data_IF_561435297267
#
_entry.id   IF_561435297267
#
_cell.length_a   1.000
_cell.length_b   1.000
_cell.length_c   1.000
_cell.angle_alpha   90.00
_cell.angle_beta   90.00
_cell.angle_gamma   90.00
#
_symmetry.space_group_name_H-M   'P 1'
#
loop_
_entity.id
_entity.type
_entity.pdbx_description
1 polymer ?
#
# COMPACT_ATOMS: atom_id res chain seq x y z
N UNK A 1 -7.46 -22.42 9.26
CA UNK A 1 -7.34 -21.57 8.27
C UNK A 1 -8.51 -20.76 7.66
N UNK A 2 -8.38 -19.48 8.03
CA UNK A 2 -9.55 -18.66 8.66
C UNK A 2 -10.17 -18.80 6.74
N UNK A 3 -11.55 -18.44 6.50
CA UNK A 3 -11.17 -18.17 4.83
C UNK A 3 -12.06 -16.74 4.86
N UNK A 4 -11.66 -15.86 4.75
CA UNK A 4 -11.97 -14.65 4.51
C UNK A 4 -13.03 -14.03 3.51
N UNK A 5 -14.46 -13.57 4.12
CA UNK A 5 -15.66 -13.97 3.76
C UNK A 5 -15.30 -12.64 2.71
N UNK A 6 -16.08 -12.77 1.12
CA UNK A 6 -16.23 -11.92 -0.13
C UNK A 6 -16.71 -10.80 0.24
N UNK A 7 -15.88 -9.69 0.38
CA UNK A 7 -16.68 -8.22 0.94
C UNK A 7 -16.17 -7.51 -0.35
N UNK A 8 -17.75 -7.04 -0.86
CA UNK A 8 -17.93 -6.05 -2.26
C UNK A 8 -17.37 -6.20 -3.54
N UNK A 9 -18.20 -7.02 -4.31
CA UNK A 9 -17.88 -7.06 -5.46
C UNK A 9 -17.92 -5.52 -6.72
N UNK A 10 -17.46 -5.71 -7.37
CA UNK A 10 -17.61 -4.38 -8.74
C UNK A 10 -16.72 -3.03 -8.82
N UNK A 11 -15.40 -3.25 -9.08
CA UNK A 11 -14.73 -1.51 -9.28
C UNK A 11 -14.16 -1.78 -7.93
N UNK A 12 -13.43 -2.73 -7.02
CA UNK A 12 -12.84 -2.01 -6.25
C UNK A 12 -11.09 -1.65 -6.57
N UNK A 13 -11.22 -0.43 -6.62
CA UNK A 13 -10.27 0.39 -6.94
C UNK A 13 -9.17 1.20 -5.99
N UNK A 14 -8.06 1.32 -6.05
CA UNK A 14 -7.17 1.72 -4.73
C UNK A 14 -6.18 2.70 -5.93
N UNK A 15 -6.15 4.46 -5.23
CA UNK A 15 -5.12 5.14 -6.27
C UNK A 15 -3.82 5.01 -5.59
N UNK A 16 -2.67 4.83 -6.39
CA UNK A 16 -1.22 3.45 -5.90
C UNK A 16 -0.55 4.69 -6.44
N UNK A 17 0.57 5.94 -5.52
CA UNK A 17 1.26 5.90 -5.99
C UNK A 17 2.77 5.34 -5.87
N UNK A 18 3.34 3.95 -5.31
CA UNK A 18 4.13 3.40 -6.18
C UNK A 18 3.67 2.18 -5.07
N UNK A 19 4.69 0.99 -5.30
CA UNK A 19 4.93 -0.71 -5.23
C UNK A 19 6.12 -0.65 -5.75
N UNK A 20 6.67 -1.44 -4.54
CA UNK A 20 8.10 -1.60 -4.49
C UNK A 20 8.53 -2.44 -3.09
N UNK A 21 9.35 -3.42 -3.59
CA UNK A 21 10.31 -4.18 -2.51
C UNK A 21 11.52 -3.21 -1.79
N UNK A 22 11.27 -3.42 -1.05
CA UNK A 22 12.66 -2.82 -0.17
C UNK A 22 13.15 -4.03 1.39
N UNK A 23 13.35 -3.36 1.86
CA UNK A 23 13.36 -3.65 3.53
C UNK A 23 13.09 -3.10 4.52
N UNK A 24 12.47 -3.40 5.41
CA UNK A 24 11.28 -2.70 6.35
C UNK A 24 12.28 -1.49 7.46
N UNK A 25 12.00 -0.52 7.21
CA UNK A 25 13.03 0.94 8.11
C UNK A 25 12.73 1.07 9.21
N UNK A 26 11.39 1.02 9.60
CA UNK A 26 10.73 0.79 11.13
C UNK A 26 10.00 0.14 11.94
N UNK A 27 9.53 0.58 12.67
CA UNK A 27 9.33 -0.22 14.28
C UNK A 27 9.83 -2.05 14.22
N UNK A 28 9.02 -2.71 14.54
CA UNK A 28 9.47 -4.60 15.14
C UNK A 28 10.09 -5.03 14.20
N UNK A 29 9.76 -4.99 12.69
CA UNK A 29 9.94 -5.83 11.51
C UNK A 29 11.02 -4.82 10.76
N UNK A 30 11.64 -4.39 11.50
CA UNK A 30 13.02 -3.20 10.74
C UNK A 30 14.02 -4.56 10.40
N UNK A 31 14.09 -4.20 8.76
CA UNK A 31 15.55 -5.71 8.23
C UNK A 31 14.72 -6.18 7.50
N UNK A 32 13.21 -7.18 7.63
CA UNK A 32 12.51 -7.54 6.42
C UNK A 32 12.30 -7.17 5.64
N UNK A 33 12.44 -8.10 4.68
CA UNK A 33 12.37 -7.96 2.82
C UNK A 33 10.78 -7.74 2.76
N UNK A 34 10.13 -6.66 2.56
CA UNK A 34 8.44 -6.43 2.72
C UNK A 34 8.11 -5.39 0.96
N UNK A 35 7.21 -6.10 0.43
CA UNK A 35 6.46 -5.22 -0.53
C UNK A 35 5.95 -4.09 0.26
N UNK A 36 6.05 -2.51 -0.49
CA UNK A 36 5.42 -1.22 0.06
C UNK A 36 4.32 -1.06 -0.95
N UNK A 37 3.29 -0.79 -0.80
CA UNK A 37 2.08 -0.68 -1.01
C UNK A 37 1.39 1.09 -0.88
N UNK A 38 1.92 1.80 -1.30
CA UNK A 38 2.22 3.39 -1.30
C UNK A 38 0.73 3.90 -1.91
N UNK A 39 -0.88 4.07 -0.89
CA UNK A 39 -1.88 4.28 -1.38
C UNK A 39 -1.79 5.90 -1.79
N UNK A 40 -2.43 6.61 -2.44
CA UNK A 40 -2.23 8.23 -2.68
C UNK A 40 -3.45 8.96 -2.28
N UNK A 41 -3.22 9.82 -1.35
CA UNK A 41 -4.48 10.86 -0.46
C UNK A 41 -4.32 10.17 0.90
N UNK A 42 -4.03 11.31 1.38
CA UNK A 42 -4.19 11.77 3.19
C UNK A 42 -4.89 13.26 3.64
N UNK A 43 -6.43 12.75 4.59
CA UNK A 43 -6.77 13.60 4.91
C UNK A 43 -6.00 14.94 6.03
N UNK A 44 -5.30 13.64 6.61
CA UNK A 44 -3.97 14.78 7.47
C UNK A 44 -3.63 15.62 6.34
N UNK A 45 -3.30 16.65 6.87
CA UNK A 45 -2.24 18.07 6.54
C UNK A 45 -0.91 18.07 7.73
N UNK A 46 -0.62 16.68 8.08
CA UNK A 46 0.69 16.81 9.31
C UNK A 46 2.06 17.65 8.73
N UNK A 47 2.42 18.88 9.70
CA UNK A 47 3.17 19.76 9.11
C UNK A 47 4.96 18.94 8.83
N UNK A 48 5.17 17.91 9.37
CA UNK A 48 6.23 17.14 9.22
C UNK A 48 6.31 16.04 8.64
N UNK A 49 5.26 15.75 7.41
CA UNK A 49 5.10 14.53 6.52
C UNK A 49 6.07 14.90 5.67
N UNK A 50 7.28 13.81 5.87
CA UNK A 50 8.64 13.49 5.04
C UNK A 50 7.72 13.08 3.20
N UNK A 51 6.60 12.58 3.63
CA UNK A 51 5.71 11.60 2.45
C UNK A 51 4.68 12.85 1.85
N UNK A 52 4.70 14.07 1.77
CA UNK A 52 3.90 14.74 1.09
C UNK A 52 3.62 14.60 0.14
N UNK A 53 4.93 14.15 -1.13
CA UNK A 53 4.28 13.81 -2.29
C UNK A 53 3.49 12.78 -2.67
N UNK A 54 2.70 11.82 -1.45
CA UNK A 54 1.29 11.34 -1.48
C UNK A 54 0.07 11.81 -1.28
N UNK A 55 0.18 12.49 -1.27
CA UNK A 55 -1.05 13.38 -1.16
C UNK A 55 -2.01 13.35 -2.16
N UNK A 56 -1.43 13.54 -3.56
CA UNK A 56 -1.96 13.94 -4.74
C UNK A 56 -1.48 12.90 -5.81
N UNK A 57 -1.82 13.01 -7.53
CA UNK A 57 -1.05 11.63 -8.18
C UNK A 57 -1.31 10.61 -7.75
N UNK A 58 -0.54 10.24 -8.53
CA UNK A 58 -0.94 8.20 -8.59
C UNK A 58 -1.57 8.21 -9.40
N UNK A 59 -2.26 6.62 -9.40
CA UNK A 59 -2.59 6.08 -10.76
C UNK A 59 -3.81 4.64 -10.15
N UNK A 60 -4.88 4.52 -10.60
CA UNK A 60 -6.21 3.90 -10.36
C UNK A 60 -5.48 2.32 -10.46
N UNK A 61 -5.63 1.41 -9.79
CA UNK A 61 -5.66 0.00 -9.94
C UNK A 61 -6.48 -0.43 -8.93
N UNK A 62 -7.13 -1.57 -10.42
CA UNK A 62 -7.68 -2.89 -9.64
C UNK A 62 -7.14 -3.45 -8.27
N UNK A 63 -7.59 -3.91 -7.58
CA UNK A 63 -6.85 -4.89 -6.42
C UNK A 63 -6.72 -6.11 -7.14
N UNK A 64 -7.05 -6.39 -7.86
CA UNK A 64 -6.32 -8.13 -8.53
C UNK A 64 -4.84 -7.28 -8.97
N UNK A 65 -4.93 -6.34 -9.74
CA UNK A 65 -3.89 -5.82 -10.64
C UNK A 65 -2.37 -5.60 -9.46
N UNK A 66 -3.40 -4.89 -8.57
CA UNK A 66 -2.31 -4.50 -6.68
C UNK A 66 -1.89 -6.02 -6.74
N UNK A 67 -2.59 -6.89 -6.44
CA UNK A 67 -2.21 -8.26 -6.11
C UNK A 67 -1.21 -9.09 -6.63
N UNK A 68 -1.87 -9.16 -8.22
CA UNK A 68 -0.54 -9.59 -8.92
C UNK A 68 0.80 -8.77 -9.34
N UNK A 69 0.88 -7.70 -9.13
CA UNK A 69 2.29 -6.83 -8.97
C UNK A 69 3.05 -7.42 -7.45
N UNK A 70 2.18 -7.50 -6.34
CA UNK A 70 2.90 -7.68 -5.08
C UNK A 70 3.51 -9.28 -5.17
N UNK A 71 2.56 -10.16 -5.81
CA UNK A 71 2.69 -11.14 -6.06
C UNK A 71 4.48 -11.52 -6.73
N UNK A 72 4.55 -10.81 -7.46
CA UNK A 72 5.82 -10.73 -8.67
C UNK A 72 7.08 -10.42 -7.51
N UNK A 73 6.91 -9.88 -6.14
CA UNK A 73 8.31 -9.58 -5.84
C UNK A 73 8.56 -10.79 -4.74
N UNK A 74 7.77 -11.91 -4.66
CA UNK A 74 8.04 -12.89 -3.45
C UNK A 74 8.21 -12.70 -2.52
N UNK A 75 8.14 -11.47 -1.79
CA UNK A 75 8.11 -11.54 -0.29
C UNK A 75 7.15 -11.89 0.40
N UNK A 76 7.39 -11.98 2.16
CA UNK A 76 6.64 -12.66 3.06
C UNK A 76 5.51 -11.55 3.52
N UNK A 77 6.24 -10.36 3.36
CA UNK A 77 5.35 -9.39 3.92
C UNK A 77 4.89 -8.32 3.41
N UNK A 78 3.76 -7.90 3.94
CA UNK A 78 3.68 -6.46 2.60
C UNK A 78 2.91 -5.31 3.86
N UNK A 79 3.49 -4.54 3.15
CA UNK A 79 3.38 -3.17 3.95
C UNK A 79 2.03 -2.11 3.17
N UNK A 80 1.04 -2.06 3.36
CA UNK A 80 0.00 -1.23 2.97
C UNK A 80 0.42 -0.13 3.79
N UNK A 81 0.51 1.60 2.88
CA UNK A 81 0.78 2.72 3.62
C UNK A 81 0.25 4.08 2.72
N UNK A 82 1.01 4.96 2.92
CA UNK A 82 0.45 6.22 2.40
C UNK A 82 -0.98 6.38 1.35
N UNK A 83 -1.21 7.25 1.00
CA UNK A 83 -1.21 8.93 2.08
C UNK A 83 -1.55 7.93 3.44
N UNK A 84 -2.82 8.74 3.90
CA UNK A 84 -3.44 7.71 4.97
C UNK A 84 -4.02 6.95 4.58
N UNK A 85 -3.70 5.13 4.54
CA UNK A 85 -4.37 4.00 3.89
C UNK A 85 -5.81 3.67 4.48
N UNK A 86 -6.20 4.02 5.76
CA UNK A 86 -7.65 4.18 6.05
C UNK A 86 -8.20 5.12 6.16
N UNK A 87 -7.65 6.05 5.10
CA UNK A 87 -8.86 7.47 4.74
C UNK A 87 -10.42 7.16 3.96
#
# INVERSE_FOLDING_TARGET
>A
MAAVAPGADAESRLRISEIFLSLQGEADAVGWPTVFVRLTGCPLRCRWCDTAYAFEGGQWHGIDDILAQVAQHGARHVCVTGGEPLA
#
